data_IF_858835302082
#
_entry.id   IF_858835302082
#
_cell.length_a   1.000
_cell.length_b   1.000
_cell.length_c   1.000
_cell.angle_alpha   90.00
_cell.angle_beta   90.00
_cell.angle_gamma   90.00
#
_symmetry.space_group_name_H-M   'P 1'
#
loop_
_entity.id
_entity.type
_entity.pdbx_description
1 polymer ?
#
# COMPACT_ATOMS: atom_id res chain seq x y z
N UNK A 1 31.09 -100.57 -37.12
CA UNK A 1 31.17 -99.13 -36.41
C UNK A 1 30.52 -99.34 -34.96
N UNK A 2 31.78 -99.31 -34.41
CA UNK A 2 31.07 -99.29 -32.75
C UNK A 2 32.07 -98.61 -31.84
N UNK A 3 31.43 -98.41 -31.05
CA UNK A 3 32.16 -97.58 -29.95
C UNK A 3 31.75 -96.21 -29.21
N UNK A 4 30.85 -96.27 -28.14
CA UNK A 4 31.09 -95.56 -26.88
C UNK A 4 31.98 -93.81 -26.81
N UNK A 5 31.86 -93.16 -26.22
CA UNK A 5 31.89 -92.32 -25.28
C UNK A 5 30.62 -91.64 -24.47
N UNK A 6 30.61 -92.29 -23.24
CA UNK A 6 30.31 -91.06 -21.69
C UNK A 6 31.63 -90.07 -21.25
N UNK A 7 30.52 -89.13 -21.47
CA UNK A 7 31.42 -87.95 -21.15
C UNK A 7 30.44 -86.73 -20.10
N UNK A 8 30.13 -87.57 -18.73
CA UNK A 8 31.13 -86.37 -17.51
C UNK A 8 30.81 -85.62 -16.74
N UNK A 9 29.88 -85.69 -15.80
CA UNK A 9 29.59 -84.65 -15.39
C UNK A 9 30.53 -83.15 -15.33
N UNK A 10 30.23 -82.37 -15.19
CA UNK A 10 31.00 -80.98 -14.76
C UNK A 10 29.79 -79.85 -14.09
N UNK A 11 30.37 -80.04 -12.68
CA UNK A 11 29.58 -79.51 -11.66
C UNK A 11 29.87 -77.81 -11.69
N UNK A 12 28.24 -77.10 -12.13
CA UNK A 12 28.13 -75.77 -12.04
C UNK A 12 28.35 -75.07 -10.89
N UNK A 13 29.73 -74.49 -10.65
CA UNK A 13 30.11 -73.99 -9.50
C UNK A 13 29.38 -72.50 -9.37
N UNK A 14 28.48 -72.01 -8.66
CA UNK A 14 27.93 -71.20 -8.57
C UNK A 14 28.66 -70.67 -7.70
N UNK A 15 29.21 -69.22 -8.57
CA UNK A 15 30.15 -68.67 -7.33
C UNK A 15 28.79 -67.30 -7.02
N UNK A 16 28.80 -67.33 -5.59
CA UNK A 16 27.76 -66.06 -4.65
C UNK A 16 28.91 -64.70 -5.18
N UNK A 17 28.03 -64.10 -6.20
CA UNK A 17 28.21 -62.69 -5.82
C UNK A 17 26.97 -61.69 -6.11
N UNK A 18 26.94 -61.24 -4.80
CA UNK A 18 25.68 -60.65 -4.37
C UNK A 18 25.02 -60.42 -2.86
N UNK A 19 26.46 -60.07 -1.98
CA UNK A 19 25.86 -59.88 -0.72
C UNK A 19 26.92 -58.85 -0.57
N UNK A 20 26.57 -57.65 -1.01
CA UNK A 20 27.47 -56.11 -1.07
C UNK A 20 26.26 -55.67 0.00
N UNK A 21 26.34 -56.33 1.55
CA UNK A 21 24.91 -55.81 1.92
C UNK A 21 25.26 -54.24 2.37
N UNK A 22 24.37 -53.75 2.00
CA UNK A 22 24.55 -51.82 1.74
C UNK A 22 24.67 -51.47 3.33
N UNK A 23 25.69 -51.27 4.14
CA UNK A 23 25.04 -51.28 5.62
C UNK A 23 25.12 -49.76 5.50
N UNK A 24 23.25 -49.46 5.54
CA UNK A 24 22.48 -48.70 5.70
C UNK A 24 22.75 -47.79 7.01
N UNK A 25 23.66 -46.72 6.52
CA UNK A 25 24.35 -45.93 7.73
C UNK A 25 23.72 -44.94 8.26
N UNK A 26 22.25 -45.22 7.47
CA UNK A 26 21.36 -43.85 7.43
C UNK A 26 20.95 -43.38 9.23
N UNK A 27 21.14 -44.50 9.81
CA UNK A 27 20.77 -44.42 11.19
C UNK A 27 21.96 -43.48 12.34
N UNK A 28 23.24 -43.62 11.49
CA UNK A 28 24.17 -43.19 12.25
C UNK A 28 24.67 -41.88 11.95
N UNK A 29 23.72 -41.08 10.91
CA UNK A 29 23.44 -39.50 10.28
C UNK A 29 23.14 -38.38 11.03
N UNK A 30 22.14 -39.16 11.85
CA UNK A 30 21.01 -38.12 12.50
C UNK A 30 20.68 -38.64 14.08
N UNK A 31 20.69 -38.11 15.15
CA UNK A 31 20.23 -38.20 16.32
C UNK A 31 19.35 -37.49 16.67
N UNK A 32 18.51 -37.50 18.23
CA UNK A 32 17.84 -36.94 18.77
C UNK A 32 18.30 -36.09 19.52
N UNK A 33 17.27 -34.87 20.04
CA UNK A 33 17.79 -33.87 21.25
C UNK A 33 16.41 -33.90 22.28
N UNK A 34 16.82 -34.15 23.22
CA UNK A 34 15.80 -34.04 24.71
C UNK A 34 15.70 -32.82 25.25
N UNK A 35 14.76 -32.42 25.51
CA UNK A 35 14.98 -31.24 26.63
C UNK A 35 13.76 -31.04 27.15
N UNK A 36 13.48 -29.70 27.55
CA UNK A 36 12.18 -29.27 28.97
C UNK A 36 12.84 -27.86 29.47
N UNK A 37 11.52 -26.84 28.96
CA UNK A 37 11.41 -25.72 29.08
C UNK A 37 11.04 -25.05 30.04
N UNK A 38 11.84 -23.77 30.62
CA UNK A 38 11.53 -23.56 31.96
C UNK A 38 10.34 -22.97 32.16
N UNK A 39 9.79 -21.94 31.00
CA UNK A 39 8.81 -21.27 30.90
C UNK A 39 8.30 -21.53 29.54
N UNK A 40 6.62 -21.59 28.84
CA UNK A 40 6.37 -21.69 27.89
C UNK A 40 4.98 -21.93 27.98
N UNK A 41 3.87 -21.63 26.80
CA UNK A 41 2.90 -21.95 26.35
C UNK A 41 2.69 -23.16 25.79
N UNK A 42 2.06 -23.88 25.39
CA UNK A 42 1.52 -25.03 24.95
C UNK A 42 1.40 -24.95 23.30
N UNK A 43 0.36 -23.89 23.19
CA UNK A 43 -0.41 -23.44 21.99
C UNK A 43 0.52 -22.73 20.68
N UNK A 44 1.90 -22.26 21.75
CA UNK A 44 2.93 -21.76 20.90
C UNK A 44 3.98 -22.24 20.72
N UNK A 45 4.68 -22.79 21.63
CA UNK A 45 6.02 -23.34 21.96
C UNK A 45 6.06 -24.62 20.89
N UNK A 46 7.16 -24.01 20.21
CA UNK A 46 8.09 -25.10 19.03
C UNK A 46 9.83 -25.09 19.44
N UNK A 47 10.34 -25.99 19.22
CA UNK A 47 11.40 -26.22 18.99
C UNK A 47 12.18 -26.58 17.62
N UNK A 48 12.53 -25.90 16.85
CA UNK A 48 12.64 -26.09 15.57
C UNK A 48 14.41 -25.86 15.37
N UNK A 49 15.14 -26.70 14.08
CA UNK A 49 16.87 -26.71 13.75
C UNK A 49 16.71 -25.76 12.85
N UNK A 50 17.75 -24.63 13.39
CA UNK A 50 18.09 -23.69 12.55
C UNK A 50 19.05 -24.36 11.42
N UNK A 51 18.42 -23.39 9.85
CA UNK A 51 18.93 -23.63 8.46
C UNK A 51 17.85 -24.89 7.93
N UNK A 52 17.28 -25.88 8.87
CA UNK A 52 16.22 -26.92 8.88
C UNK A 52 14.93 -26.94 9.69
N UNK A 53 14.48 -25.97 9.43
CA UNK A 53 13.24 -25.53 10.11
C UNK A 53 12.00 -26.83 10.16
N UNK A 54 12.02 -27.52 9.04
CA UNK A 54 11.14 -28.64 8.98
C UNK A 54 11.28 -29.69 9.91
N UNK A 55 12.47 -29.75 10.25
CA UNK A 55 13.12 -30.62 11.85
C UNK A 55 12.66 -29.39 13.07
N UNK A 56 11.37 -30.14 13.61
CA UNK A 56 10.74 -29.81 14.39
C UNK A 56 9.41 -30.79 15.55
N UNK A 57 9.66 -29.93 16.64
CA UNK A 57 8.51 -30.49 17.51
C UNK A 57 7.84 -29.72 18.49
N UNK A 58 6.99 -29.81 18.76
CA UNK A 58 5.61 -29.29 19.47
C UNK A 58 6.00 -29.45 20.91
N UNK A 59 5.66 -28.88 22.08
CA UNK A 59 6.13 -28.91 23.60
C UNK A 59 5.22 -29.57 24.14
N UNK A 60 4.93 -30.40 24.78
CA UNK A 60 3.96 -31.44 25.81
C UNK A 60 3.60 -30.22 26.78
N UNK A 61 2.45 -30.95 27.28
CA UNK A 61 2.01 -29.94 28.62
C UNK A 61 2.68 -29.90 29.83
N UNK A 62 4.16 -30.46 29.88
CA UNK A 62 5.19 -30.49 30.74
C UNK A 62 6.06 -29.51 30.77
N UNK A 63 6.32 -29.48 29.58
CA UNK A 63 7.11 -28.46 28.97
C UNK A 63 8.47 -29.08 27.98
N UNK A 64 8.24 -30.80 27.88
CA UNK A 64 9.21 -31.53 27.53
C UNK A 64 9.04 -31.76 25.75
N UNK A 65 10.03 -31.65 24.75
CA UNK A 65 10.18 -31.42 23.93
C UNK A 65 11.35 -33.19 23.68
N UNK A 66 10.85 -33.48 22.30
CA UNK A 66 12.37 -34.30 21.56
C UNK A 66 11.79 -34.09 20.02
N UNK A 67 13.25 -33.37 19.85
CA UNK A 67 13.51 -33.51 18.45
C UNK A 67 14.21 -34.78 17.86
N UNK A 68 13.63 -35.34 16.56
CA UNK A 68 14.23 -36.65 15.71
C UNK A 68 15.05 -35.73 14.48
N UNK A 69 15.73 -36.95 14.15
CA UNK A 69 16.10 -36.47 12.65
C UNK A 69 17.38 -35.08 12.31
N UNK A 70 17.63 -34.91 13.72
CA UNK A 70 18.84 -33.89 13.36
C UNK A 70 20.21 -34.64 13.09
N UNK A 71 20.60 -34.24 12.34
CA UNK A 71 21.81 -34.22 11.91
C UNK A 71 22.99 -34.16 12.42
N UNK A 72 24.16 -35.21 12.51
CA UNK A 72 24.92 -35.44 13.35
C UNK A 72 26.03 -34.09 12.95
N UNK A 73 26.62 -33.51 14.54
CA UNK A 73 27.43 -32.80 14.11
C UNK A 73 27.09 -31.07 15.08
N UNK A 74 27.59 -29.95 15.32
CA UNK A 74 27.30 -29.01 15.72
C UNK A 74 25.90 -28.70 15.14
N UNK A 75 25.37 -27.99 16.20
CA UNK A 75 23.69 -27.80 15.81
C UNK A 75 22.87 -26.69 16.66
N UNK A 76 21.99 -25.61 15.89
CA UNK A 76 21.51 -25.06 16.95
C UNK A 76 20.03 -25.11 16.57
N UNK A 77 19.24 -24.89 17.65
CA UNK A 77 18.03 -24.69 18.19
C UNK A 77 17.58 -23.69 17.98
N UNK A 78 16.38 -23.10 17.29
CA UNK A 78 15.44 -22.22 17.66
C UNK A 78 14.35 -22.07 18.40
N UNK A 79 13.78 -21.46 19.16
CA UNK A 79 12.87 -22.28 20.53
C UNK A 79 11.93 -20.66 20.69
N UNK A 80 11.01 -21.18 19.90
CA UNK A 80 9.69 -20.47 20.29
C UNK A 80 9.19 -20.86 21.89
N UNK A 81 9.12 -19.78 23.00
CA UNK A 81 8.35 -20.47 24.01
C UNK A 81 7.55 -20.12 24.20
N UNK A 82 7.19 -18.77 24.00
CA UNK A 82 5.60 -18.06 23.97
C UNK A 82 5.58 -16.73 23.28
N UNK A 83 4.45 -16.22 22.87
CA UNK A 83 4.38 -15.11 22.01
C UNK A 83 5.19 -14.22 21.94
N UNK A 84 6.01 -13.78 23.43
CA UNK A 84 7.05 -13.14 23.58
C UNK A 84 8.30 -12.97 24.00
N UNK A 85 8.58 -14.42 24.22
CA UNK A 85 10.16 -15.14 24.73
C UNK A 85 10.04 -16.54 23.58
N UNK A 86 12.01 -16.02 23.23
CA UNK A 86 12.42 -17.19 22.48
C UNK A 86 13.79 -17.05 23.06
N UNK A 87 14.51 -18.23 22.65
CA UNK A 87 15.84 -18.16 22.61
C UNK A 87 16.95 -19.21 21.73
N UNK A 88 17.97 -19.26 21.31
CA UNK A 88 18.51 -19.88 20.56
C UNK A 88 19.77 -21.21 21.68
N UNK A 89 19.65 -22.18 21.38
CA UNK A 89 20.73 -23.46 22.13
C UNK A 89 21.54 -23.78 21.20
N UNK A 90 22.71 -23.71 21.16
CA UNK A 90 23.76 -24.88 20.06
C UNK A 90 23.95 -26.14 21.82
N UNK A 91 24.13 -26.93 20.61
CA UNK A 91 24.53 -28.59 20.34
C UNK A 91 25.15 -29.13 20.17
N UNK A 92 25.77 -30.49 20.45
CA UNK A 92 26.39 -31.08 19.58
C UNK A 92 25.57 -32.51 19.43
N UNK A 93 25.35 -32.82 18.10
CA UNK A 93 24.47 -33.88 18.03
C UNK A 93 25.85 -35.21 17.93
N UNK A 94 25.26 -35.98 18.12
CA UNK A 94 25.80 -37.10 17.79
C UNK A 94 25.32 -38.52 17.04
N UNK A 95 25.62 -39.40 16.08
CA UNK A 95 24.54 -39.88 15.61
C UNK A 95 23.92 -41.47 16.05
N UNK A 96 22.91 -41.38 15.70
CA UNK A 96 22.47 -42.76 16.39
C UNK A 96 22.13 -42.54 18.01
N UNK A 97 22.26 -41.07 18.24
CA UNK A 97 22.04 -40.91 19.82
C UNK A 97 21.37 -40.07 20.75
N UNK A 98 20.76 -40.10 21.76
CA UNK A 98 20.02 -39.22 22.37
C UNK A 98 20.59 -38.07 23.11
N UNK A 99 20.22 -36.72 22.60
CA UNK A 99 21.40 -35.96 23.75
C UNK A 99 20.50 -34.69 24.67
N UNK A 100 20.79 -34.91 25.47
CA UNK A 100 19.66 -34.41 26.76
C UNK A 100 19.97 -33.22 27.48
N UNK A 101 19.29 -32.18 26.88
CA UNK A 101 19.90 -30.87 27.00
C UNK A 101 19.28 -30.33 28.64
N UNK A 102 20.22 -29.61 29.58
CA UNK A 102 19.75 -29.16 30.52
C UNK A 102 18.15 -28.47 30.40
N UNK A 103 17.88 -27.97 31.45
CA UNK A 103 16.36 -26.68 31.27
C UNK A 103 16.87 -25.85 30.35
N UNK A 104 15.92 -25.49 29.39
CA UNK A 104 15.78 -24.43 28.51
C UNK A 104 15.68 -23.54 29.00
N UNK A 105 15.89 -21.99 29.63
CA UNK A 105 15.22 -21.12 29.82
C UNK A 105 15.18 -20.00 28.65
N UNK A 106 13.92 -19.82 27.99
CA UNK A 106 13.94 -18.57 27.39
C UNK A 106 13.95 -17.24 27.89
N UNK A 107 14.36 -16.45 26.94
CA UNK A 107 14.45 -14.59 27.08
C UNK A 107 13.55 -13.88 26.48
N UNK A 108 13.64 -12.50 26.68
CA UNK A 108 12.42 -11.51 25.83
C UNK A 108 12.87 -11.79 24.76
N UNK A 109 11.89 -11.42 23.81
CA UNK A 109 12.30 -12.26 22.45
C UNK A 109 12.33 -10.35 21.81
N UNK A 110 12.86 -10.14 20.77
CA UNK A 110 12.47 -9.23 19.54
C UNK A 110 11.53 -9.32 18.61
N UNK A 111 11.15 -8.14 18.06
CA UNK A 111 10.43 -8.27 16.71
C UNK A 111 10.61 -7.45 15.93
N UNK A 112 10.40 -7.51 14.60
CA UNK A 112 10.48 -6.70 13.61
C UNK A 112 8.88 -5.86 13.25
N UNK A 113 8.54 -4.56 13.17
CA UNK A 113 7.37 -4.24 12.93
C UNK A 113 7.26 -3.61 11.58
N UNK A 114 6.78 -4.49 10.73
CA UNK A 114 7.71 -4.45 9.03
C UNK A 114 6.17 -3.15 8.41
N UNK A 115 6.89 -1.90 7.92
CA UNK A 115 5.51 -1.44 6.55
C UNK A 115 6.64 -1.64 5.71
N UNK A 116 5.47 -2.50 4.69
CA UNK A 116 5.64 -2.59 3.40
C UNK A 116 5.16 -1.68 2.72
N UNK A 117 5.89 -0.55 1.48
CA UNK A 117 5.03 -0.47 0.26
C UNK A 117 6.09 -0.95 -0.84
N UNK A 118 5.05 -0.14 -2.01
CA UNK A 118 5.69 0.42 -3.43
C UNK A 118 5.42 1.23 -4.09
N UNK A 119 6.30 1.62 -4.96
CA UNK A 119 7.11 2.93 -5.46
C UNK A 119 5.94 3.33 -6.14
N UNK A 120 5.16 2.81 -7.37
CA UNK A 120 4.01 3.50 -8.06
C UNK A 120 2.48 2.89 -7.52
N UNK A 121 2.38 2.37 -6.56
CA UNK A 121 0.72 2.35 -5.66
C UNK A 121 0.36 1.22 -5.94
N UNK A 122 1.55 0.14 -6.40
CA UNK A 122 0.60 -1.38 -6.34
C UNK A 122 0.64 -1.58 -5.33
N UNK A 123 -0.56 -2.45 -5.30
CA UNK A 123 -1.02 -3.69 -4.04
C UNK A 123 0.45 -4.07 -3.63
N UNK A 124 0.61 -4.39 -2.33
CA UNK A 124 0.97 -5.38 -1.79
C UNK A 124 1.06 -6.24 -0.68
N UNK A 125 -0.22 -6.46 -0.57
CA UNK A 125 -1.05 -7.70 0.36
C UNK A 125 -0.98 -8.80 -0.43
N UNK A 126 -0.38 -9.58 0.01
CA UNK A 126 0.14 -11.15 -0.32
C UNK A 126 1.69 -11.25 -0.76
N UNK A 127 2.05 -10.09 -0.52
CA UNK A 127 3.53 -10.19 -0.41
C UNK A 127 4.13 -11.13 0.53
N UNK A 128 4.81 -12.16 0.51
CA UNK A 128 5.10 -13.09 1.81
C UNK A 128 6.62 -12.69 1.95
N UNK A 129 7.13 -12.85 3.37
CA UNK A 129 8.19 -12.43 4.26
C UNK A 129 8.73 -13.84 4.91
N UNK A 130 9.74 -14.12 4.72
CA UNK A 130 10.39 -14.98 5.08
C UNK A 130 11.94 -14.56 6.25
N UNK A 131 12.09 -15.15 7.27
CA UNK A 131 13.12 -14.99 8.30
C UNK A 131 14.07 -16.25 7.94
N UNK A 132 15.39 -16.22 7.61
CA UNK A 132 16.19 -17.31 7.26
C UNK A 132 16.47 -17.48 8.51
N UNK A 133 16.63 -19.02 8.41
CA UNK A 133 16.97 -19.57 9.86
C UNK A 133 16.13 -19.56 10.99
N UNK A 134 15.08 -19.42 10.72
CA UNK A 134 13.78 -19.61 11.48
C UNK A 134 12.77 -20.20 11.56
N UNK A 135 11.75 -20.53 11.96
CA UNK A 135 10.74 -21.07 11.72
C UNK A 135 9.51 -19.73 11.24
N UNK A 136 10.06 -18.87 10.46
CA UNK A 136 8.98 -17.69 10.57
C UNK A 136 9.01 -17.78 9.33
N UNK A 137 8.36 -18.68 7.98
CA UNK A 137 8.39 -18.90 6.85
C UNK A 137 7.02 -18.38 6.13
N UNK A 138 7.18 -17.70 5.18
CA UNK A 138 5.85 -17.46 4.14
C UNK A 138 4.75 -16.24 4.50
N UNK A 139 5.46 -15.95 5.86
CA UNK A 139 4.36 -14.31 6.72
C UNK A 139 3.49 -13.64 5.50
N UNK A 140 2.22 -13.65 5.46
CA UNK A 140 1.69 -12.72 4.39
C UNK A 140 1.48 -11.31 5.16
N UNK A 141 1.83 -10.24 4.24
CA UNK A 141 1.47 -8.95 4.67
C UNK A 141 -0.06 -8.71 4.56
N UNK A 142 -0.63 -7.88 5.69
CA UNK A 142 -1.39 -7.34 5.32
C UNK A 142 -1.80 -6.27 4.39
N UNK A 143 -3.57 -5.91 3.88
CA UNK A 143 -3.75 -5.28 2.60
C UNK A 143 -2.80 -3.75 3.19
N UNK A 144 -2.32 -3.09 4.53
CA UNK A 144 -2.01 -1.62 4.17
C UNK A 144 -0.18 -2.11 4.46
N UNK A 145 0.25 -3.38 4.14
CA UNK A 145 1.50 -3.55 3.90
C UNK A 145 2.26 -3.65 5.57
N UNK A 146 1.69 -4.33 5.89
CA UNK A 146 2.06 -4.53 7.55
C UNK A 146 2.17 -6.12 8.02
N UNK A 147 3.12 -5.91 8.71
CA UNK A 147 3.45 -7.34 9.32
C UNK A 147 4.18 -7.21 10.52
N UNK A 148 3.87 -7.97 11.52
CA UNK A 148 4.77 -8.22 12.75
C UNK A 148 5.71 -9.26 12.77
N UNK A 149 7.01 -9.64 12.72
CA UNK A 149 7.83 -10.77 12.92
C UNK A 149 8.23 -11.10 13.84
N UNK A 150 8.22 -12.63 14.39
CA UNK A 150 8.53 -12.64 15.55
C UNK A 150 7.84 -13.63 16.62
N UNK A 151 7.99 -14.06 18.21
CA UNK A 151 9.59 -13.94 18.75
C UNK A 151 10.91 -14.21 17.93
N UNK A 152 11.57 -13.03 17.53
CA UNK A 152 13.02 -13.13 17.17
C UNK A 152 13.83 -13.13 18.46
N UNK A 153 14.94 -14.42 19.15
CA UNK A 153 16.20 -14.26 19.79
C UNK A 153 17.05 -12.94 19.82
N UNK A 154 17.71 -12.39 20.51
CA UNK A 154 18.98 -11.23 20.02
C UNK A 154 19.71 -11.70 18.94
N UNK A 155 19.92 -11.17 17.82
CA UNK A 155 20.60 -11.27 16.53
C UNK A 155 20.47 -10.62 15.70
N UNK A 156 21.08 -11.00 14.50
CA UNK A 156 20.76 -10.22 12.77
C UNK A 156 20.43 -11.32 12.38
N UNK A 157 19.20 -11.08 11.64
CA UNK A 157 18.42 -11.88 10.61
C UNK A 157 18.07 -11.34 9.28
N UNK A 158 18.50 -12.23 8.22
CA UNK A 158 18.60 -11.91 6.85
C UNK A 158 16.95 -12.44 6.37
N UNK A 159 16.37 -11.36 6.05
CA UNK A 159 14.50 -11.49 5.94
C UNK A 159 14.72 -11.45 4.31
N UNK A 160 13.96 -12.37 3.30
CA UNK A 160 13.54 -12.69 2.07
C UNK A 160 11.78 -12.25 2.10
N UNK A 161 11.85 -11.37 1.40
CA UNK A 161 10.46 -10.16 0.93
C UNK A 161 10.59 -10.42 -0.43
N UNK A 162 9.40 -11.72 -0.80
CA UNK A 162 8.89 -11.86 -2.22
C UNK A 162 6.99 -11.91 -2.59
N UNK A 163 6.67 -11.35 -3.50
CA UNK A 163 5.81 -11.55 -3.99
C UNK A 163 5.02 -11.76 -5.58
N UNK A 164 3.87 -11.72 -6.18
CA UNK A 164 3.91 -11.81 -7.06
C UNK A 164 3.89 -9.96 -8.25
N UNK A 165 4.12 -10.09 -8.68
CA UNK A 165 4.57 -8.57 -9.44
C UNK A 165 6.13 -7.79 -8.76
N UNK A 166 6.52 -8.43 -7.93
CA UNK A 166 7.92 -8.22 -7.52
C UNK A 166 8.98 -8.98 -7.38
N UNK A 167 10.07 -8.28 -7.75
CA UNK A 167 11.30 -9.48 -7.67
C UNK A 167 11.16 -9.28 -6.33
N UNK A 168 12.11 -10.69 -6.01
CA UNK A 168 12.92 -10.78 -4.61
C UNK A 168 13.66 -9.73 -4.43
N UNK A 169 13.59 -9.27 -2.92
CA UNK A 169 14.22 -8.48 -2.23
C UNK A 169 14.83 -8.63 -0.97
N UNK A 170 16.16 -9.01 -0.49
CA UNK A 170 16.77 -9.39 0.21
C UNK A 170 17.14 -7.93 1.58
N UNK A 171 16.59 -8.39 2.77
CA UNK A 171 17.33 -7.00 3.11
C UNK A 171 18.31 -8.17 5.10
N UNK A 172 18.59 -7.02 5.47
CA UNK A 172 19.38 -7.94 6.89
C UNK A 172 19.11 -6.87 7.81
N UNK A 173 18.59 -7.40 8.91
CA UNK A 173 18.40 -6.39 10.16
C UNK A 173 18.74 -7.24 11.84
N UNK A 174 19.35 -6.70 12.61
CA UNK A 174 19.29 -6.47 14.23
C UNK A 174 18.08 -6.46 14.80
N UNK A 175 17.66 -7.38 15.98
CA UNK A 175 16.93 -6.84 16.43
C UNK A 175 17.34 -7.20 18.48
N UNK A 176 17.16 -6.53 19.18
CA UNK A 176 17.31 -6.90 20.60
C UNK A 176 16.35 -7.49 21.56
N UNK A 177 16.74 -7.77 22.33
CA UNK A 177 16.00 -8.60 23.97
C UNK A 177 14.83 -7.94 24.40
N UNK A 178 13.77 -7.40 24.08
CA UNK A 178 12.27 -7.35 24.28
C UNK A 178 12.07 -5.52 23.17
N UNK A 179 13.06 -5.35 22.49
CA UNK A 179 12.88 -4.56 20.89
C UNK A 179 12.09 -4.91 20.06
N UNK A 180 11.36 -4.14 19.81
CA UNK A 180 10.17 -3.74 18.55
C UNK A 180 10.95 -2.96 17.76
N UNK A 181 11.58 -3.30 16.41
CA UNK A 181 12.41 -3.33 15.74
C UNK A 181 11.62 -2.71 14.49
N UNK A 182 11.37 -0.92 14.07
CA UNK A 182 10.43 -0.91 12.64
C UNK A 182 11.50 -0.83 11.66
N UNK A 183 10.55 -1.34 10.47
CA UNK A 183 11.24 -2.33 9.10
C UNK A 183 10.53 -1.21 8.07
N UNK A 184 10.98 -0.55 7.45
CA UNK A 184 10.47 0.30 6.36
C UNK A 184 10.93 -0.57 4.66
N UNK A 185 10.18 -0.99 4.29
CA UNK A 185 10.69 -1.45 3.03
C UNK A 185 10.37 -1.36 1.92
N UNK A 186 10.93 -0.65 0.75
CA UNK A 186 10.09 -0.02 -0.97
C UNK A 186 10.16 -1.35 -2.01
N UNK A 187 9.61 -1.53 -2.00
CA UNK A 187 9.52 -2.44 -3.46
C UNK A 187 9.21 -2.18 -4.71
N UNK A 188 10.11 -2.34 -5.73
CA UNK A 188 9.92 -1.94 -7.39
C UNK A 188 9.45 -3.02 -7.96
N UNK A 189 7.93 -2.98 -8.57
CA UNK A 189 7.36 -3.57 -9.09
C UNK A 189 8.37 -4.26 -10.20
N UNK A 190 8.63 -4.94 -11.00
CA UNK A 190 9.05 -5.81 -12.07
C UNK A 190 8.64 -5.29 -13.55
N UNK A 191 9.51 -4.46 -13.64
CA UNK A 191 9.36 -3.39 -15.05
C UNK A 191 8.99 -4.57 -16.20
N UNK A 192 9.31 -5.73 -16.13
CA UNK A 192 9.06 -6.40 -18.03
C UNK A 192 7.35 -6.59 -17.61
N UNK A 193 7.07 -6.47 -16.85
CA UNK A 193 5.28 -6.95 -16.66
C UNK A 193 4.50 -5.80 -17.40
N UNK A 194 4.14 -6.43 -18.60
CA UNK A 194 3.03 -5.32 -19.01
C UNK A 194 1.72 -5.78 -18.33
N UNK A 195 1.36 -4.68 -18.06
CA UNK A 195 -0.29 -4.20 -17.03
C UNK A 195 -0.18 -4.93 -15.44
N UNK A 196 1.06 -4.04 -14.73
CA UNK A 196 1.67 -4.23 -13.48
C UNK A 196 0.34 -4.05 -12.53
N UNK A 197 -0.58 -3.94 -12.78
CA UNK A 197 -1.15 -3.61 -11.72
C UNK A 197 -2.23 -4.30 -11.97
N UNK A 198 -2.66 -5.20 -13.03
CA UNK A 198 -3.44 -6.16 -13.66
C UNK A 198 -3.69 -7.29 -12.93
N UNK A 199 -2.01 -7.64 -12.35
CA UNK A 199 -1.79 -8.33 -12.02
C UNK A 199 -1.69 -8.26 -10.16
N UNK A 200 -1.14 -7.02 -9.62
CA UNK A 200 -1.08 -6.97 -8.32
C UNK A 200 -2.46 -5.98 -7.73
N UNK A 201 -2.76 -5.87 -8.87
CA UNK A 201 -3.91 -4.71 -8.24
C UNK A 201 -3.73 -3.47 -7.80
N UNK A 202 -4.28 -2.39 -7.07
CA UNK A 202 -3.58 -1.30 -6.68
C UNK A 202 -3.72 -1.07 -5.43
N UNK A 203 -3.30 -0.63 -4.67
CA UNK A 203 -3.62 -0.08 -2.93
C UNK A 203 -4.40 1.34 -3.02
N UNK A 204 -4.88 1.21 -1.45
CA UNK A 204 -6.50 1.53 -1.49
C UNK A 204 -6.19 3.10 -1.99
N UNK A 205 -7.28 3.39 -2.63
CA UNK A 205 -8.03 4.59 -3.08
C UNK A 205 -7.05 4.84 -4.27
N UNK A 206 -6.77 3.64 -5.15
CA UNK A 206 -5.78 3.87 -6.44
C UNK A 206 -6.64 2.46 -7.12
N UNK A 207 -7.12 2.81 -8.87
CA UNK A 207 -7.09 2.18 -9.50
C UNK A 207 -6.38 1.85 -10.91
N UNK A 208 -6.53 0.80 -11.68
CA UNK A 208 -5.31 0.33 -12.54
C UNK A 208 -5.78 1.09 -13.74
N UNK A 209 -4.95 2.01 -13.98
CA UNK A 209 -4.82 3.10 -14.94
C UNK A 209 -4.52 2.35 -16.79
N UNK A 210 -5.02 2.61 -17.86
CA UNK A 210 -4.42 2.41 -18.70
C UNK A 210 -2.56 2.61 -18.88
N UNK A 211 -2.00 1.19 -19.69
CA UNK A 211 -0.29 1.36 -19.54
C UNK A 211 -0.28 0.45 -18.12
N UNK A 212 -1.35 0.29 -17.35
CA UNK A 212 -1.03 -0.46 -15.86
C UNK A 212 -0.10 -0.20 -14.87
N UNK A 213 -0.81 1.41 -14.45
CA UNK A 213 -0.04 2.22 -13.76
C UNK A 213 -1.08 2.18 -13.01
N UNK A 214 -0.98 2.13 -11.37
CA UNK A 214 -1.92 2.58 -10.05
C UNK A 214 -2.06 4.22 -10.58
N UNK A 215 -2.99 4.80 -10.40
CA UNK A 215 -3.37 6.15 -10.59
C UNK A 215 -4.50 6.02 -9.89
N UNK A 216 -4.95 7.40 -9.41
CA UNK A 216 -6.27 7.80 -8.87
C UNK A 216 -7.77 7.94 -9.24
N UNK A 217 -7.30 8.31 -10.51
CA UNK A 217 -8.89 7.24 -10.99
C UNK A 217 -8.17 7.55 -12.99
N UNK A 218 -9.40 6.94 -13.36
CA UNK A 218 -9.63 6.73 -14.60
C UNK A 218 -10.89 7.45 -15.40
N UNK A 219 -11.65 7.77 -14.49
CA UNK A 219 -13.27 8.00 -14.35
C UNK A 219 -13.46 8.92 -13.46
N UNK A 220 -14.45 10.47 -13.60
CA UNK A 220 -15.09 10.95 -12.33
C UNK A 220 -15.48 10.49 -11.34
N UNK A 221 -16.26 8.95 -11.48
CA UNK A 221 -16.71 8.65 -10.34
C UNK A 221 -16.12 7.93 -9.68
N UNK A 222 -14.98 8.10 -9.94
CA UNK A 222 -13.65 7.12 -8.61
C UNK A 222 -13.31 8.22 -7.86
N UNK A 223 -13.85 9.47 -8.12
CA UNK A 223 -13.09 10.71 -7.35
C UNK A 223 -14.41 10.81 -6.28
N UNK A 224 -13.84 11.82 -5.04
CA UNK A 224 -15.03 11.98 -4.37
C UNK A 224 -15.73 13.00 -4.75
N UNK A 225 -16.71 13.53 -3.79
CA UNK A 225 -17.71 14.33 -4.25
C UNK A 225 -17.33 15.66 -4.89
N UNK A 226 -17.44 16.23 -5.88
CA UNK A 226 -17.25 17.37 -6.24
C UNK A 226 -15.75 17.70 -7.18
N UNK A 227 -15.15 16.27 -7.27
CA UNK A 227 -14.14 16.05 -8.28
C UNK A 227 -13.88 15.39 -9.01
N UNK A 228 -13.37 15.65 -10.08
CA UNK A 228 -13.36 14.78 -11.64
C UNK A 228 -12.06 14.53 -12.18
N UNK A 229 -11.96 13.03 -12.61
CA UNK A 229 -10.36 12.89 -13.34
C UNK A 229 -10.06 13.29 -13.96
N UNK A 230 -9.00 13.81 -13.86
CA UNK A 230 -8.05 14.80 -14.58
C UNK A 230 -6.41 14.45 -14.93
N UNK A 231 -6.03 14.20 -15.84
CA UNK A 231 -4.73 13.04 -16.08
C UNK A 231 -4.37 12.26 -15.31
N UNK A 232 -5.16 11.25 -14.83
CA UNK A 232 -5.28 10.30 -14.28
C UNK A 232 -5.35 10.42 -12.44
N UNK A 233 -5.61 11.90 -12.05
CA UNK A 233 -5.64 12.60 -10.78
C UNK A 233 -6.70 13.01 -10.45
N UNK A 234 -7.40 12.67 -9.13
CA UNK A 234 -8.58 13.54 -9.05
C UNK A 234 -8.81 14.72 -8.26
N UNK A 235 -8.93 15.90 -9.00
CA UNK A 235 -9.01 17.10 -9.04
C UNK A 235 -10.19 18.00 -8.76
N UNK A 236 -10.71 18.76 -7.41
CA UNK A 236 -11.31 19.59 -7.52
C UNK A 236 -11.84 20.20 -8.80
N UNK A 237 -13.05 20.39 -9.27
CA UNK A 237 -13.56 20.84 -10.11
C UNK A 237 -13.25 22.67 -9.97
N UNK A 238 -12.57 23.22 -10.04
CA UNK A 238 -12.28 24.56 -8.88
C UNK A 238 -12.99 25.75 -10.07
N UNK A 239 -14.12 26.20 -9.39
CA UNK A 239 -14.44 26.91 -9.28
C UNK A 239 -14.21 27.84 -10.02
N UNK A 240 -14.72 28.85 -11.53
CA UNK A 240 -14.14 30.06 -12.04
C UNK A 240 -14.07 31.35 -10.51
N UNK A 241 -13.28 31.96 -10.75
CA UNK A 241 -12.65 32.78 -9.45
C UNK A 241 -11.97 31.75 -8.05
N UNK A 242 -11.89 30.44 -7.90
CA UNK A 242 -11.20 29.56 -6.88
C UNK A 242 -9.95 30.00 -6.48
N UNK A 243 -9.65 30.46 -5.41
CA UNK A 243 -8.37 30.18 -5.19
C UNK A 243 -7.50 28.88 -5.98
N UNK A 244 -6.28 29.11 -6.50
CA UNK A 244 -5.14 28.29 -7.32
C UNK A 244 -3.57 28.56 -6.63
N UNK A 245 -2.61 27.33 -6.75
CA UNK A 245 -1.49 27.27 -7.04
C UNK A 245 -0.87 26.84 -8.14
N UNK A 246 -1.44 26.40 -9.26
CA UNK A 246 -1.20 26.71 -10.08
C UNK A 246 -2.03 26.38 -11.54
N UNK A 247 -1.67 26.16 -12.46
CA UNK A 247 -2.51 26.07 -13.77
C UNK A 247 -3.39 24.36 -13.25
N UNK A 248 -3.05 23.42 -12.90
CA UNK A 248 -3.09 22.34 -13.13
C UNK A 248 -4.76 22.23 -12.14
N UNK A 249 -4.54 23.03 -10.84
CA UNK A 249 -5.57 23.37 -10.35
C UNK A 249 -7.33 24.00 -10.72
N UNK A 250 -7.13 24.62 -12.17
CA UNK A 250 -8.13 25.03 -12.36
C UNK A 250 -8.87 24.25 -13.87
N UNK A 251 -10.24 24.45 -14.02
CA UNK A 251 -11.40 23.65 -14.71
C UNK A 251 -10.48 24.31 -16.07
N UNK A 252 -10.96 23.37 -17.33
CA UNK A 252 -10.30 23.11 -18.66
C UNK A 252 -10.35 24.56 -19.31
N UNK A 253 -9.47 25.24 -20.01
CA UNK A 253 -9.38 26.20 -20.16
C UNK A 253 -8.99 27.70 -19.24
N UNK A 254 -9.34 27.36 -18.70
CA UNK A 254 -8.56 28.35 -17.14
C UNK A 254 -6.99 28.30 -16.71
N UNK A 255 -6.37 29.63 -16.20
CA UNK A 255 -5.36 29.77 -15.73
C UNK A 255 -5.66 29.77 -14.66
N UNK A 256 -3.92 29.91 -13.51
CA UNK A 256 -3.86 30.46 -12.40
C UNK A 256 -3.29 31.79 -12.52
N UNK A 257 -4.35 32.59 -12.25
CA UNK A 257 -3.56 33.78 -12.62
C UNK A 257 -3.84 35.21 -11.20
N UNK A 258 -2.04 35.83 -11.60
CA UNK A 258 -2.67 37.30 -10.08
C UNK A 258 -3.76 38.04 -10.23
N UNK A 259 -4.81 38.47 -9.44
CA UNK A 259 -5.84 39.22 -9.68
C UNK A 259 -5.20 40.40 -9.27
N UNK A 260 -5.90 41.28 -9.55
CA UNK A 260 -6.25 42.96 -9.66
C UNK A 260 -6.23 43.56 -8.16
N UNK A 261 -6.81 42.48 -7.55
CA UNK A 261 -7.59 42.90 -6.44
C UNK A 261 -6.65 42.20 -5.04
N UNK A 262 -5.46 41.54 -5.43
CA UNK A 262 -4.54 40.57 -5.17
C UNK A 262 -4.97 39.38 -5.03
N UNK A 263 -3.76 38.42 -4.51
CA UNK A 263 -3.75 37.00 -4.69
C UNK A 263 -4.04 36.71 -6.03
N UNK A 264 -4.61 35.12 -5.81
CA UNK A 264 -4.31 34.31 -7.46
C UNK A 264 -5.60 33.34 -7.37
N UNK A 265 -6.36 33.13 -8.68
CA UNK A 265 -7.38 32.30 -8.94
C UNK A 265 -7.62 31.90 -10.13
N UNK A 266 -8.51 31.31 -10.51
CA UNK A 266 -8.40 30.19 -11.90
C UNK A 266 -9.34 31.36 -12.58
N UNK A 267 -8.81 31.83 -13.64
CA UNK A 267 -9.35 32.81 -14.69
C UNK A 267 -9.08 32.12 -16.09
N UNK A 268 -10.25 32.12 -17.03
CA UNK A 268 -10.30 31.34 -18.70
C UNK A 268 -10.58 32.60 -19.03
N UNK A 269 -9.35 32.34 -20.09
CA UNK A 269 -8.86 33.53 -21.21
C UNK A 269 -10.21 33.61 -22.19
N UNK A 270 -10.35 34.79 -23.12
CA UNK A 270 -11.15 35.17 -23.36
C UNK A 270 -10.67 35.73 -24.83
N UNK A 271 -11.93 36.53 -25.98
CA UNK A 271 -11.24 37.24 -26.93
C UNK A 271 -12.52 38.46 -27.20
N UNK A 272 -12.30 39.46 -27.27
CA UNK A 272 -13.13 40.84 -27.83
C UNK A 272 -13.66 40.23 -29.29
N UNK A 273 -12.18 39.78 -30.06
CA UNK A 273 -12.56 39.96 -31.56
C UNK A 273 -12.93 38.22 -32.16
N UNK A 274 -14.46 38.11 -32.41
CA UNK A 274 -15.33 36.59 -32.30
C UNK A 274 -14.98 36.64 -33.43
N UNK A 275 -14.25 35.19 -33.97
CA UNK A 275 -14.49 34.71 -35.37
C UNK A 275 -15.76 33.29 -35.06
N UNK A 276 -16.65 33.96 -36.07
CA UNK A 276 -18.42 32.68 -36.23
C UNK A 276 -17.29 31.34 -35.71
N UNK A 277 -16.55 30.83 -36.14
CA UNK A 277 -16.36 29.87 -35.53
C UNK A 277 -15.60 28.96 -34.19
N UNK A 278 -15.35 30.32 -33.85
CA UNK A 278 -14.51 30.28 -32.49
C UNK A 278 -15.92 30.69 -30.95
N UNK A 279 -17.26 31.09 -31.43
CA UNK A 279 -17.79 31.53 -30.23
C UNK A 279 -17.80 31.38 -29.68
N UNK A 280 -17.88 29.77 -29.35
CA UNK A 280 -18.04 28.95 -27.78
C UNK A 280 -17.01 29.09 -26.59
N UNK A 281 -15.88 28.86 -27.43
CA UNK A 281 -14.42 28.74 -26.85
C UNK A 281 -14.15 29.84 -26.18
N UNK A 282 -14.36 31.35 -26.91
CA UNK A 282 -13.88 32.62 -26.27
C UNK A 282 -14.67 33.17 -25.66
N UNK A 283 -16.30 33.06 -25.60
CA UNK A 283 -16.99 33.27 -25.13
C UNK A 283 -17.07 32.87 -23.48
N UNK A 284 -17.33 34.39 -22.04
CA UNK A 284 -17.46 34.33 -21.25
C UNK A 284 -19.01 33.70 -20.51
N UNK A 285 -18.65 33.14 -19.44
CA UNK A 285 -20.35 32.24 -19.01
C UNK A 285 -20.77 33.37 -18.18
N UNK A 286 -22.64 32.85 -17.96
CA UNK A 286 -23.21 33.68 -17.45
C UNK A 286 -22.32 34.61 -16.16
N UNK A 287 -22.72 35.81 -15.76
CA UNK A 287 -22.18 36.79 -14.89
C UNK A 287 -20.88 36.73 -14.83
N UNK A 288 -20.07 36.85 -15.92
CA UNK A 288 -18.88 36.86 -16.36
C UNK A 288 -18.67 38.03 -18.02
N UNK A 289 -17.35 39.29 -17.74
CA UNK A 289 -16.92 39.58 -18.61
C UNK A 289 -15.80 39.65 -18.98
N UNK A 290 -15.76 39.91 -20.31
CA UNK A 290 -14.09 39.38 -20.84
C UNK A 290 -13.95 40.96 -20.76
N UNK A 291 -12.84 40.88 -20.23
CA UNK A 291 -11.67 41.82 -19.40
C UNK A 291 -10.08 41.77 -19.63
N UNK A 292 -9.91 42.48 -20.53
CA UNK A 292 -7.96 42.49 -20.83
C UNK A 292 -7.55 41.24 -20.82
N UNK A 293 -8.31 40.23 -21.92
CA UNK A 293 -8.61 38.95 -22.36
C UNK A 293 -8.63 38.02 -21.31
N UNK A 294 -9.61 38.29 -20.41
CA UNK A 294 -9.66 37.08 -19.40
C UNK A 294 -11.37 37.42 -18.81
N UNK A 295 -11.95 36.36 -18.41
CA UNK A 295 -13.05 35.96 -18.36
C UNK A 295 -13.25 36.14 -16.23
N UNK A 296 -13.29 37.73 -16.47
CA UNK A 296 -13.32 38.24 -14.94
C UNK A 296 -15.31 38.45 -14.48
N UNK A 297 -15.69 38.36 -12.97
CA UNK A 297 -16.81 38.76 -12.72
C UNK A 297 -17.18 40.34 -13.26
N UNK A 298 -18.36 40.35 -13.39
CA UNK A 298 -19.19 41.64 -14.37
C UNK A 298 -19.16 42.74 -13.58
N UNK A 299 -18.65 43.75 -13.69
CA UNK A 299 -17.74 44.74 -12.69
C UNK A 299 -18.89 45.93 -11.98
N UNK A 300 -19.75 45.40 -12.38
CA UNK A 300 -21.20 46.15 -12.59
C UNK A 300 -21.58 45.72 -11.40
N UNK A 301 -21.37 44.49 -11.24
CA UNK A 301 -21.72 43.80 -10.16
C UNK A 301 -21.06 42.92 -8.66
N UNK A 302 -20.05 43.00 -9.59
CA UNK A 302 -18.97 42.31 -8.46
C UNK A 302 -17.47 42.84 -8.62
N UNK A 303 -16.59 43.47 -7.37
CA UNK A 303 -15.48 43.74 -7.56
C UNK A 303 -14.38 42.84 -7.43
N UNK A 304 -14.03 42.03 -8.66
CA UNK A 304 -13.08 41.23 -9.24
C UNK A 304 -14.01 39.49 -8.44
N UNK A 305 -12.77 38.44 -8.11
CA UNK A 305 -13.33 36.80 -8.23
C UNK A 305 -13.47 37.08 -6.65
N UNK A 306 -12.43 37.95 -5.70
CA UNK A 306 -13.21 37.78 -4.40
C UNK A 306 -14.55 38.27 -3.85
N UNK A 307 -14.88 38.74 -4.45
CA UNK A 307 -16.65 39.60 -4.21
C UNK A 307 -17.42 38.36 -4.84
N UNK A 308 -17.43 37.72 -5.74
CA UNK A 308 -17.93 36.71 -6.37
C UNK A 308 -17.77 35.24 -4.89
N UNK A 309 -17.02 35.15 -4.69
CA UNK A 309 -17.22 34.54 -3.36
C UNK A 309 -17.92 34.46 -2.31
N UNK A 310 -18.41 35.90 -2.27
CA UNK A 310 -18.86 36.41 -1.01
C UNK A 310 -20.96 36.36 -1.34
N UNK A 311 -20.96 35.74 -2.88
CA UNK A 311 -22.42 35.86 -3.02
C UNK A 311 -23.30 34.66 -2.22
N UNK A 312 -23.99 34.92 -1.65
CA UNK A 312 -24.90 33.91 -0.62
C UNK A 312 -24.42 34.25 0.58
N UNK A 313 -23.44 34.85 1.20
CA UNK A 313 -22.40 35.12 2.14
C UNK A 313 -23.66 35.80 3.20
N UNK A 314 -23.31 35.22 4.45
CA UNK A 314 -25.00 35.55 5.67
C UNK A 314 -24.38 37.46 5.92
N UNK A 315 -25.71 38.07 5.84
CA UNK A 315 -25.90 39.32 6.47
C UNK A 315 -26.70 40.06 6.88
N UNK A 316 -26.64 41.11 7.66
CA UNK A 316 -27.77 41.88 8.08
C UNK A 316 -28.19 42.67 7.35
N UNK A 317 -27.96 43.46 6.62
CA UNK A 317 -27.88 44.77 6.01
C UNK A 317 -27.56 45.20 4.36
N UNK A 318 -27.76 45.46 3.33
CA UNK A 318 -27.61 45.59 1.92
C UNK A 318 -25.91 46.35 1.99
N UNK A 319 -25.49 46.64 3.54
CA UNK A 319 -24.46 47.66 3.48
C UNK A 319 -23.27 46.90 3.55
N UNK A 320 -23.20 45.48 4.75
CA UNK A 320 -22.42 44.49 4.95
C UNK A 320 -22.19 43.97 3.52
N UNK A 321 -23.26 43.37 2.21
CA UNK A 321 -23.13 42.64 1.20
C UNK A 321 -22.21 43.91 0.12
N UNK A 322 -22.49 45.02 0.67
CA UNK A 322 -21.75 46.25 -0.82
C UNK A 322 -20.33 45.97 -0.12
N UNK A 323 -19.80 46.07 1.29
CA UNK A 323 -18.26 46.00 1.57
C UNK A 323 -17.94 44.80 1.37
N UNK A 324 -18.68 43.70 1.36
CA UNK A 324 -18.12 42.30 0.14
C UNK A 324 -17.66 42.17 -1.06
N UNK A 325 -18.17 43.80 -1.47
CA UNK A 325 -18.01 43.86 -2.97
C UNK A 325 -18.62 43.45 -3.92
N UNK A 326 -19.85 43.46 -3.54
CA UNK A 326 -21.22 43.35 -4.25
C UNK A 326 -21.41 44.50 -4.78
N UNK A 327 -21.67 45.06 -5.92
CA UNK A 327 -22.07 46.39 -6.13
C UNK A 327 -23.33 45.81 -6.47
N UNK A 328 -23.93 47.39 -5.56
CA UNK A 328 -25.39 46.89 -5.66
C UNK A 328 -25.99 46.02 -4.74
N UNK A 329 -25.09 45.30 -4.17
CA UNK A 329 -25.31 43.91 -2.84
C UNK A 329 -26.45 44.57 -2.29
N UNK A 330 -27.58 43.21 -2.21
CA UNK A 330 -28.84 43.26 -1.96
C UNK A 330 -28.77 42.09 -0.35
N UNK A 331 -29.03 42.49 1.37
CA UNK A 331 -29.47 41.47 1.93
C UNK A 331 -30.87 40.89 2.34
N UNK A 332 -30.90 39.62 1.31
CA UNK A 332 -32.20 38.96 1.30
C UNK A 332 -32.16 37.54 1.94
N UNK A 333 -33.41 37.68 2.91
CA UNK A 333 -33.30 36.35 3.50
C UNK A 333 -32.25 36.15 4.29
N UNK A 334 -30.96 37.25 4.59
CA UNK A 334 -30.02 36.90 5.93
C UNK A 334 -28.91 36.55 4.53
N UNK A 335 -29.00 36.37 3.05
CA UNK A 335 -27.86 36.29 2.75
C UNK A 335 -28.16 37.14 1.40
N UNK A 336 -26.62 37.53 0.98
CA UNK A 336 -26.36 38.14 0.24
C UNK A 336 -26.41 37.68 -1.26
N UNK A 337 -26.68 38.67 -2.27
CA UNK A 337 -27.52 38.74 -3.58
C UNK A 337 -27.14 39.96 -4.09
N UNK A 338 -27.22 40.10 -5.69
CA UNK A 338 -27.11 41.19 -6.45
C UNK A 338 -28.25 41.19 -7.28
N UNK A 339 -28.93 42.42 -7.59
CA UNK A 339 -29.99 42.22 -8.74
C UNK A 339 -29.52 41.68 -10.16
N UNK A 340 -30.44 41.75 -10.63
CA UNK A 340 -30.45 40.86 -12.07
C UNK A 340 -31.49 41.15 -13.12
N UNK A 341 -31.86 41.18 -14.28
CA UNK A 341 -32.55 41.30 -15.46
C UNK A 341 -32.91 40.07 -15.94
N UNK A 342 -32.03 38.87 -16.00
CA UNK A 342 -31.61 38.05 -16.59
C UNK A 342 -31.01 37.15 -15.96
N UNK A 343 -31.13 35.21 -16.17
CA UNK A 343 -30.53 34.60 -15.64
C UNK A 343 -28.72 34.68 -16.03
N UNK A 344 -28.45 35.11 -17.47
CA UNK A 344 -26.92 35.26 -18.08
C UNK A 344 -26.38 36.47 -17.22
N UNK A 345 -26.82 37.17 -16.19
CA UNK A 345 -26.37 38.19 -15.12
C UNK A 345 -25.90 37.27 -13.91
N UNK A 346 -26.23 36.17 -13.91
CA UNK A 346 -26.06 35.10 -12.38
C UNK A 346 -25.02 34.23 -12.38
N UNK A 347 -23.85 34.35 -11.63
CA UNK A 347 -22.98 33.35 -12.37
C UNK A 347 -22.79 32.02 -11.48
N UNK A 348 -22.73 30.77 -12.12
CA UNK A 348 -22.21 29.44 -11.71
C UNK A 348 -23.71 28.91 -11.40
N UNK A 349 -24.22 28.62 -10.81
CA UNK A 349 -25.12 27.74 -10.60
C UNK A 349 -26.56 28.74 -10.18
N UNK A 350 -26.12 30.08 -9.81
CA UNK A 350 -27.36 30.82 -9.44
C UNK A 350 -28.51 31.42 -10.66
N UNK A 351 -29.65 31.83 -10.63
CA UNK A 351 -30.74 32.18 -11.45
C UNK A 351 -31.38 33.64 -11.03
N UNK A 352 -31.56 34.25 -12.36
CA UNK A 352 -32.26 35.16 -11.82
C UNK A 352 -34.10 34.96 -11.51
N UNK A 353 -33.84 35.54 -9.99
CA UNK A 353 -35.55 34.74 -9.85
C UNK A 353 -36.37 36.29 -8.84
N UNK A 354 -38.00 36.45 -8.97
CA UNK A 354 -38.45 37.40 -8.39
C UNK A 354 -38.58 36.87 -6.75
N UNK A 355 -38.35 38.30 -6.80
CA UNK A 355 -37.96 38.51 -4.70
C UNK A 355 -39.09 40.03 -4.41
N UNK A 356 -39.10 39.76 -3.26
CA UNK A 356 -39.79 40.91 -2.18
C UNK A 356 -38.93 42.35 -2.77
N UNK A 357 -37.89 42.32 -3.34
CA UNK A 357 -37.62 43.61 -3.43
C UNK A 357 -36.87 43.68 -5.14
N UNK A 358 -37.62 43.11 -5.86
CA UNK A 358 -37.21 42.80 -7.23
C UNK A 358 -36.60 41.55 -7.57
N UNK A 359 -36.11 41.64 -8.75
CA UNK A 359 -35.70 40.54 -9.21
C UNK A 359 -33.44 39.96 -9.14
N UNK A 360 -33.36 39.38 -8.34
CA UNK A 360 -31.79 39.01 -7.89
C UNK A 360 -31.45 37.84 -8.17
N UNK A 361 -29.96 37.26 -7.83
CA UNK A 361 -29.42 36.29 -8.36
C UNK A 361 -29.75 35.11 -7.49
N UNK A 362 -30.40 34.01 -7.14
CA UNK A 362 -30.40 33.03 -6.17
C UNK A 362 -29.70 32.06 -6.48
N UNK A 363 -29.08 31.50 -5.32
CA UNK A 363 -28.10 30.47 -5.08
C UNK A 363 -28.97 29.27 -4.66
N UNK A 364 -30.19 28.66 -4.70
CA UNK A 364 -30.87 27.80 -4.21
C UNK A 364 -30.56 26.67 -5.11
N UNK A 365 -30.36 25.64 -4.16
CA UNK A 365 -30.16 24.21 -4.90
C UNK A 365 -31.96 23.72 -4.67
#
# INVERSE_FOLDING_TARGET
MGSRQHIALGVFLVLGLGACGNLENAPLRVGTIEGQLTEFDPEVAVVSLVGAHEVRSAVDAEGRFKLEGVPTGPAELFVVATAEKATRVSVKVTGGQSVKLQRVAPRDAGFFEMRVKSSHGERVAGVQVSVRDTPFERLVLDGAGRLRVGPLPDGCYALSIAGVGFPEVQAEACVGSGEKKELKVQLEANEELLNRCGLTGCADGLVCGPGGSCVECVLDGQCGAGMMCKGFRCAAAGPRCGACQDDGSCQVGAACQPLAEGGVACVKQCSESVNEEDIAANRCEAGFTCQQGNCLPDPARFVGCGALLQLGAECADDVRCQKLGLSGGLCLEGQCTVACTQDQECPGVSRCEDSAVGQVCSVRN
#
